data_IF_406069572090
#
_entry.id   IF_406069572090
#
_cell.length_a   1.000
_cell.length_b   1.000
_cell.length_c   1.000
_cell.angle_alpha   90.00
_cell.angle_beta   90.00
_cell.angle_gamma   90.00
#
_symmetry.space_group_name_H-M   'P 1'
#
loop_
_entity.id
_entity.type
_entity.pdbx_description
1 polymer ?
#
# COMPACT_ATOMS: atom_id res chain seq x y z
N UNK A 1 -57.03 -46.29 -34.52
CA UNK A 1 -56.35 -45.88 -34.76
C UNK A 1 -55.94 -44.33 -33.54
N UNK A 2 -54.39 -44.95 -32.80
CA UNK A 2 -54.21 -43.86 -31.34
C UNK A 2 -53.26 -43.08 -32.01
N UNK A 3 -53.53 -41.50 -31.87
CA UNK A 3 -52.32 -40.91 -32.01
C UNK A 3 -50.82 -40.84 -31.31
N UNK A 4 -49.95 -40.90 -31.30
CA UNK A 4 -48.73 -40.87 -30.72
C UNK A 4 -48.19 -39.33 -30.86
N UNK A 5 -48.95 -38.42 -30.10
CA UNK A 5 -48.03 -37.03 -30.00
C UNK A 5 -46.55 -37.43 -29.09
N UNK A 6 -45.29 -37.43 -30.22
CA UNK A 6 -44.23 -37.78 -29.35
C UNK A 6 -43.89 -35.88 -29.81
N UNK A 7 -43.84 -35.64 -27.94
CA UNK A 7 -43.39 -33.91 -27.75
C UNK A 7 -41.79 -34.05 -27.08
N UNK A 8 -41.00 -33.90 -28.40
CA UNK A 8 -39.51 -33.63 -28.07
C UNK A 8 -39.42 -32.33 -27.38
N UNK A 9 -39.12 -32.54 -25.78
CA UNK A 9 -38.56 -31.23 -25.33
C UNK A 9 -37.16 -31.34 -25.46
N UNK A 10 -36.39 -30.61 -26.51
CA UNK A 10 -35.18 -30.40 -26.41
C UNK A 10 -35.09 -29.54 -25.47
N UNK A 11 -33.97 -29.79 -24.77
CA UNK A 11 -33.51 -29.82 -23.48
C UNK A 11 -32.34 -28.41 -23.88
N UNK A 12 -32.72 -27.27 -23.81
CA UNK A 12 -31.97 -26.12 -24.07
C UNK A 12 -31.09 -25.89 -22.70
N UNK A 13 -29.61 -26.38 -22.83
CA UNK A 13 -28.91 -26.20 -21.54
C UNK A 13 -27.70 -24.78 -22.24
N UNK A 14 -28.47 -23.87 -21.80
CA UNK A 14 -28.00 -22.47 -21.78
C UNK A 14 -26.74 -22.52 -20.65
N UNK A 15 -26.26 -22.69 -20.96
CA UNK A 15 -24.78 -22.66 -20.61
C UNK A 15 -24.69 -20.88 -20.49
N UNK A 16 -25.05 -20.88 -18.91
CA UNK A 16 -24.35 -19.67 -18.62
C UNK A 16 -22.69 -19.87 -18.09
N UNK A 17 -22.29 -19.27 -19.31
CA UNK A 17 -21.26 -18.79 -18.84
C UNK A 17 -21.18 -17.50 -18.27
N UNK A 18 -20.78 -17.84 -16.71
CA UNK A 18 -21.30 -16.75 -16.08
C UNK A 18 -19.40 -15.99 -16.05
N UNK A 19 -19.91 -14.62 -16.47
CA UNK A 19 -18.71 -13.79 -16.90
C UNK A 19 -18.20 -13.42 -15.49
N UNK A 20 -16.75 -14.59 -14.79
CA UNK A 20 -16.37 -14.22 -13.71
C UNK A 20 -15.72 -12.68 -14.23
N UNK A 21 -16.55 -11.80 -13.56
CA UNK A 21 -15.74 -10.09 -13.99
C UNK A 21 -14.27 -10.52 -12.69
N UNK A 22 -13.64 -10.37 -14.02
CA UNK A 22 -11.92 -10.50 -13.02
C UNK A 22 -11.83 -9.86 -12.09
N UNK A 23 -10.90 -9.96 -10.68
CA UNK A 23 -11.68 -9.11 -9.48
C UNK A 23 -11.33 -7.48 -10.13
N UNK A 24 -12.66 -6.99 -9.57
CA UNK A 24 -11.72 -5.29 -9.69
C UNK A 24 -10.65 -4.95 -8.67
N UNK A 25 -9.99 -4.10 -9.69
CA UNK A 25 -8.57 -3.57 -9.04
C UNK A 25 -7.73 -4.25 -9.10
N UNK A 26 -6.66 -4.40 -8.05
CA UNK A 26 -5.08 -4.76 -8.00
C UNK A 26 -5.11 -6.20 -7.87
N UNK A 27 -6.03 -7.36 -7.69
CA UNK A 27 -5.86 -8.62 -7.13
C UNK A 27 -6.48 -8.85 -8.67
N UNK A 28 -5.43 -9.54 -9.36
CA UNK A 28 -5.45 -10.62 -10.68
C UNK A 28 -4.90 -11.51 -10.32
N UNK A 29 -4.86 -12.61 -11.24
CA UNK A 29 -5.19 -13.87 -11.28
C UNK A 29 -3.58 -14.00 -12.03
N UNK A 30 -3.31 -12.95 -13.11
CA UNK A 30 -1.58 -13.54 -13.75
C UNK A 30 -0.60 -11.86 -13.16
N UNK A 31 0.25 -12.26 -12.82
CA UNK A 31 1.44 -10.63 -12.75
C UNK A 31 2.35 -11.19 -13.30
N UNK A 32 3.28 -10.60 -14.19
CA UNK A 32 4.82 -10.48 -14.37
C UNK A 32 5.35 -9.98 -13.34
N UNK A 33 6.12 -10.87 -12.82
CA UNK A 33 6.99 -10.52 -11.72
C UNK A 33 8.36 -10.05 -12.06
N UNK A 34 8.66 -9.03 -11.15
CA UNK A 34 9.61 -8.19 -11.28
C UNK A 34 10.39 -8.64 -9.96
N UNK A 35 11.85 -9.30 -10.06
CA UNK A 35 12.99 -9.15 -8.75
C UNK A 35 13.85 -8.35 -8.55
N UNK A 36 13.82 -7.65 -7.09
CA UNK A 36 14.89 -6.62 -7.60
C UNK A 36 15.78 -7.63 -6.77
N UNK A 37 17.33 -7.48 -7.22
CA UNK A 37 18.40 -8.39 -6.64
C UNK A 37 19.38 -7.31 -6.34
N UNK A 38 18.87 -6.24 -5.84
CA UNK A 38 19.82 -5.24 -5.43
C UNK A 38 19.94 -5.53 -3.90
N UNK A 39 21.00 -5.41 -3.14
CA UNK A 39 20.65 -5.14 -1.29
C UNK A 39 19.71 -4.04 -0.99
N UNK A 40 18.85 -4.24 -0.53
CA UNK A 40 18.16 -2.90 0.44
C UNK A 40 19.20 -1.62 0.07
N UNK A 41 18.84 -0.83 -0.06
CA UNK A 41 19.43 0.24 0.59
C UNK A 41 18.94 0.92 1.90
N UNK A 42 20.00 1.16 2.39
CA UNK A 42 19.63 1.87 3.65
C UNK A 42 18.28 2.49 4.30
N UNK A 43 17.69 1.76 4.81
CA UNK A 43 16.23 2.13 5.36
C UNK A 43 16.71 3.10 6.24
N UNK A 44 16.66 4.53 5.47
CA UNK A 44 16.37 5.42 6.44
C UNK A 44 14.96 6.31 6.56
N UNK A 45 14.99 5.94 7.68
CA UNK A 45 13.83 6.57 8.35
C UNK A 45 14.13 7.84 9.11
N UNK A 46 12.91 8.82 8.64
CA UNK A 46 13.01 10.60 9.47
C UNK A 46 12.69 10.55 10.72
N UNK A 47 12.78 10.64 11.54
CA UNK A 47 12.98 10.73 13.39
C UNK A 47 10.96 10.86 13.77
N UNK A 48 10.79 11.69 13.10
CA UNK A 48 9.15 12.06 13.04
C UNK A 48 8.16 10.81 12.42
N UNK A 49 8.89 10.11 11.58
CA UNK A 49 8.25 9.03 11.02
C UNK A 49 8.11 7.52 11.98
N UNK A 50 9.62 7.91 13.02
CA UNK A 50 9.86 6.63 13.41
C UNK A 50 9.05 7.06 15.01
N UNK A 51 8.58 8.11 15.41
CA UNK A 51 7.62 8.99 16.61
C UNK A 51 6.56 8.28 16.44
N UNK A 52 5.85 8.22 14.79
CA UNK A 52 4.22 7.79 14.47
C UNK A 52 4.42 6.01 13.97
N UNK A 53 5.70 5.51 14.08
CA UNK A 53 5.70 3.98 13.60
C UNK A 53 5.81 3.64 15.14
N UNK A 54 5.74 3.91 16.24
CA UNK A 54 6.10 3.48 17.81
C UNK A 54 4.84 3.35 18.22
N UNK A 55 4.40 1.96 18.41
CA UNK A 55 3.87 1.48 18.93
C UNK A 55 3.50 1.56 20.29
N UNK A 56 2.89 2.60 21.31
CA UNK A 56 2.79 3.10 22.45
C UNK A 56 2.21 1.51 23.16
N UNK A 57 3.35 1.64 24.09
CA UNK A 57 2.72 -0.21 25.04
C UNK A 57 1.50 0.86 25.46
N UNK A 58 0.61 -0.34 25.78
CA UNK A 58 -0.78 -0.33 26.48
C UNK A 58 -0.53 0.22 27.62
N UNK A 59 -1.42 0.74 28.76
CA UNK A 59 -1.40 1.32 29.98
C UNK A 59 -1.45 -0.41 30.39
N UNK A 60 -0.18 -0.64 30.95
CA UNK A 60 -0.51 -1.47 32.17
C UNK A 60 -1.64 -1.09 33.68
N UNK A 61 -2.95 -1.50 33.30
CA UNK A 61 -3.68 -0.78 35.28
C UNK A 61 -4.88 -0.20 34.43
N UNK A 62 -5.39 -0.61 34.12
CA UNK A 62 -7.11 -0.66 34.17
C UNK A 62 -7.71 -1.51 35.58
N UNK A 63 -6.70 -1.10 36.68
CA UNK A 63 -7.14 -1.26 37.89
C UNK A 63 -7.90 -0.35 38.46
N UNK A 64 -9.33 -0.22 38.67
CA UNK A 64 -10.49 -0.04 39.59
C UNK A 64 -10.08 1.37 40.84
N UNK A 65 -10.72 2.26 40.71
CA UNK A 65 -10.85 3.31 42.08
C UNK A 65 -9.84 3.00 43.34
N UNK A 66 -9.38 4.13 43.71
CA UNK A 66 -9.30 4.15 44.94
C UNK A 66 -8.16 5.27 45.59
N UNK A 67 -8.48 6.54 46.16
CA UNK A 67 -7.63 6.69 47.37
C UNK A 67 -5.69 6.90 46.68
N UNK A 68 -6.25 8.64 47.39
CA UNK A 68 -5.37 9.57 47.25
C UNK A 68 -3.59 8.99 47.57
N UNK A 69 -2.46 10.20 47.33
CA UNK A 69 -1.23 9.48 47.39
C UNK A 69 -0.31 10.69 46.72
N UNK A 70 0.04 11.45 47.05
CA UNK A 70 0.83 12.73 46.37
C UNK A 70 2.30 12.13 47.22
N UNK A 71 3.00 11.47 45.47
CA UNK A 71 4.37 11.55 46.01
C UNK A 71 5.19 11.32 44.66
N UNK A 72 5.88 12.04 44.42
CA UNK A 72 6.51 12.33 42.57
C UNK A 72 7.37 10.80 43.05
N UNK A 73 6.83 9.98 41.38
CA UNK A 73 8.00 8.78 41.18
C UNK A 73 8.27 9.80 39.64
N UNK A 74 9.63 9.59 39.51
CA UNK A 74 10.54 9.37 38.05
C UNK A 74 9.59 8.54 37.04
N UNK A 75 9.53 8.92 35.60
CA UNK A 75 8.87 7.97 34.91
C UNK A 75 9.69 6.50 34.57
N UNK A 76 9.24 5.42 35.25
CA UNK A 76 10.25 4.46 34.82
C UNK A 76 10.04 4.01 33.33
N UNK A 77 11.24 3.99 32.30
CA UNK A 77 11.25 3.40 31.22
C UNK A 77 10.95 1.83 31.00
N UNK A 78 9.81 1.38 30.99
CA UNK A 78 9.71 0.06 30.40
C UNK A 78 9.98 -0.19 28.91
N UNK A 79 11.11 0.62 28.74
CA UNK A 79 11.22 -0.27 27.49
C UNK A 79 11.13 -2.05 27.36
N UNK A 80 10.15 -2.63 27.12
CA UNK A 80 10.59 -3.75 26.34
C UNK A 80 11.23 -3.75 25.16
N UNK A 81 12.67 -4.27 24.99
CA UNK A 81 13.20 -3.76 23.65
C UNK A 81 12.71 -4.41 22.67
N UNK A 82 12.20 -3.88 21.99
CA UNK A 82 11.77 -4.46 20.72
C UNK A 82 13.11 -4.45 19.84
N UNK A 83 12.97 -6.12 19.42
CA UNK A 83 14.02 -6.10 18.21
C UNK A 83 13.30 -5.60 16.54
N UNK A 84 14.28 -4.73 15.77
CA UNK A 84 13.65 -4.37 14.79
C UNK A 84 14.00 -5.40 13.82
N UNK A 85 13.34 -6.13 13.05
CA UNK A 85 13.54 -6.59 11.84
C UNK A 85 13.21 -6.28 10.79
N UNK A 86 14.09 -6.33 9.64
CA UNK A 86 13.49 -5.87 8.15
C UNK A 86 12.73 -6.89 7.32
N UNK A 87 11.71 -6.42 6.66
CA UNK A 87 10.16 -7.51 6.14
C UNK A 87 10.40 -7.13 4.70
N UNK A 88 10.85 -8.09 3.71
CA UNK A 88 10.24 -8.14 2.28
C UNK A 88 8.40 -7.27 2.26
N UNK A 89 8.49 -6.48 1.34
CA UNK A 89 6.74 -6.00 0.71
C UNK A 89 6.76 -5.77 -0.73
N UNK A 90 5.93 -6.57 -0.78
CA UNK A 90 4.93 -6.26 -2.42
C UNK A 90 4.76 -5.27 -2.81
N UNK A 91 4.80 -4.80 -4.27
CA UNK A 91 4.26 -3.93 -4.78
C UNK A 91 3.22 -4.24 -6.14
N UNK A 92 2.39 -3.74 -5.77
CA UNK A 92 1.73 -4.23 -7.36
C UNK A 92 0.88 -3.45 -8.20
N UNK A 93 1.42 -3.46 -9.61
CA UNK A 93 1.02 -2.23 -10.56
C UNK A 93 -0.02 -3.13 -11.38
N UNK A 94 -1.52 -2.96 -11.33
CA UNK A 94 -2.86 -3.47 -12.67
C UNK A 94 -3.48 -2.30 -13.54
N UNK A 95 -3.52 -2.77 -14.17
CA UNK A 95 -4.07 -1.78 -15.40
C UNK A 95 -5.49 -1.57 -15.22
N UNK A 96 -6.16 -0.95 -14.74
CA UNK A 96 -8.03 -0.52 -14.84
C UNK A 96 -7.79 -0.12 -16.71
N UNK A 97 -7.31 0.87 -17.53
CA UNK A 97 -7.59 0.85 -19.05
C UNK A 97 -6.34 0.43 -19.67
N UNK A 98 -6.41 -0.10 -20.73
CA UNK A 98 -5.67 -0.85 -21.44
C UNK A 98 -4.13 0.04 -22.18
N UNK A 99 -3.02 -0.53 -21.69
CA UNK A 99 -2.16 -0.31 -21.95
C UNK A 99 -1.21 1.06 -20.94
N UNK A 100 -1.67 0.80 -19.75
CA UNK A 100 -1.34 2.07 -18.99
C UNK A 100 -0.24 1.08 -18.03
N UNK A 101 -0.14 0.34 -17.60
CA UNK A 101 0.82 -0.22 -17.13
C UNK A 101 1.63 -1.73 -17.96
N UNK A 102 2.67 -0.86 -18.21
CA UNK A 102 4.02 -2.41 -18.95
C UNK A 102 3.20 -3.79 -18.51
N UNK A 103 3.07 -4.60 -19.21
CA UNK A 103 2.66 -6.14 -18.96
C UNK A 103 1.14 -6.33 -18.46
N UNK A 104 0.55 -5.02 -18.50
CA UNK A 104 -0.78 -5.13 -18.13
C UNK A 104 -0.65 -5.58 -16.53
N UNK A 105 -0.27 -6.21 -15.58
CA UNK A 105 -0.01 -6.42 -14.09
C UNK A 105 1.30 -6.64 -13.75
N UNK A 106 2.06 -5.90 -12.99
CA UNK A 106 3.66 -6.20 -12.51
C UNK A 106 2.92 -6.38 -10.78
N UNK A 107 4.19 -7.45 -10.45
CA UNK A 107 4.34 -7.53 -9.08
C UNK A 107 5.74 -7.28 -9.00
N UNK A 108 6.33 -5.93 -8.20
CA UNK A 108 7.42 -5.68 -8.21
C UNK A 108 7.65 -6.89 -6.23
N UNK A 109 8.73 -7.22 -6.64
CA UNK A 109 9.06 -8.13 -5.39
C UNK A 109 10.69 -7.61 -4.75
N UNK A 110 10.07 -6.55 -4.08
CA UNK A 110 11.34 -5.77 -3.26
C UNK A 110 11.79 -6.69 -2.16
N UNK A 111 13.54 -6.16 -1.90
CA UNK A 111 13.97 -6.83 -0.76
C UNK A 111 13.53 -6.68 0.94
N UNK A 112 13.84 -7.18 1.68
CA UNK A 112 13.86 -6.89 3.06
C UNK A 112 14.26 -5.42 3.31
N UNK A 113 13.63 -4.70 3.85
CA UNK A 113 13.55 -3.36 4.01
C UNK A 113 12.83 -2.66 3.09
N UNK A 114 12.31 -3.31 1.84
CA UNK A 114 12.14 -2.84 0.76
C UNK A 114 12.72 -1.81 -0.32
N UNK A 115 12.11 -0.86 -0.96
CA UNK A 115 13.20 -0.19 -1.93
C UNK A 115 12.60 0.86 -2.54
N UNK A 116 13.34 1.57 -3.31
CA UNK A 116 12.42 2.57 -4.52
C UNK A 116 12.52 1.76 -5.95
N UNK A 117 10.57 2.55 -6.32
CA UNK A 117 10.33 1.95 -7.70
C UNK A 117 10.12 3.01 -7.87
N UNK A 118 10.94 2.86 -9.62
CA UNK A 118 11.22 3.66 -10.62
C UNK A 118 9.96 3.18 -11.59
N UNK A 119 8.79 4.33 -11.72
CA UNK A 119 7.58 4.12 -11.81
C UNK A 119 8.24 4.20 -13.60
N UNK A 120 8.84 5.34 -14.24
CA UNK A 120 8.59 5.44 -15.68
C UNK A 120 9.00 3.64 -16.12
N UNK A 121 9.33 3.14 -16.00
CA UNK A 121 9.65 1.84 -16.33
C UNK A 121 8.41 0.38 -16.32
N UNK A 122 7.60 1.39 -15.70
CA UNK A 122 6.07 0.21 -15.42
C UNK A 122 4.76 0.98 -16.45
N UNK A 123 4.52 2.78 -15.95
CA UNK A 123 3.82 3.25 -16.32
C UNK A 123 4.02 4.01 -17.51
N UNK A 124 3.19 3.84 -18.49
CA UNK A 124 3.19 4.01 -19.99
C UNK A 124 2.70 5.84 -19.94
N UNK A 125 3.16 6.47 -20.82
CA UNK A 125 2.76 7.67 -21.33
C UNK A 125 1.01 8.46 -21.84
N UNK A 126 0.28 6.76 -22.17
CA UNK A 126 -1.33 6.60 -22.07
C UNK A 126 -2.06 7.28 -20.95
N UNK A 127 -3.07 8.21 -21.33
CA UNK A 127 -4.05 8.48 -20.56
C UNK A 127 -5.01 7.82 -19.90
N UNK A 128 -5.26 7.52 -18.50
CA UNK A 128 -6.30 6.11 -18.18
C UNK A 128 -5.69 6.16 -16.29
N UNK A 129 -6.65 5.28 -16.00
CA UNK A 129 -6.15 4.56 -14.52
C UNK A 129 -5.12 3.57 -14.47
N UNK A 130 -4.72 3.12 -13.12
CA UNK A 130 -4.68 1.94 -12.86
C UNK A 130 -4.48 1.50 -10.85
N UNK A 131 -4.28 0.78 -11.05
CA UNK A 131 -4.36 0.48 -9.11
C UNK A 131 -2.74 -0.01 -9.03
N UNK A 132 -2.46 0.76 -7.60
CA UNK A 132 -1.66 0.28 -6.81
C UNK A 132 -2.30 -0.39 -5.39
N UNK A 133 -1.39 -1.78 -5.51
CA UNK A 133 -1.62 -2.70 -4.41
C UNK A 133 -0.27 -2.61 -3.60
N UNK A 134 -0.23 -3.43 -2.03
CA UNK A 134 1.42 -3.35 -1.46
C UNK A 134 0.47 -4.67 -0.52
N UNK A 135 1.40 -5.69 -0.64
CA UNK A 135 1.63 -6.64 0.27
C UNK A 135 2.77 -6.58 1.28
N UNK A 136 2.90 -6.46 2.57
CA UNK A 136 3.17 -6.46 3.66
C UNK A 136 3.18 -7.61 4.39
N UNK A 137 3.20 -8.83 4.26
CA UNK A 137 2.78 -10.19 5.03
C UNK A 137 2.73 -10.11 6.33
N UNK A 138 3.85 -9.48 6.99
CA UNK A 138 3.84 -9.23 8.55
C UNK A 138 2.59 -9.07 8.75
N UNK A 139 1.90 -8.35 8.21
CA UNK A 139 0.25 -7.21 8.70
C UNK A 139 -0.99 -8.62 8.61
N UNK A 140 -0.68 -9.68 7.71
CA UNK A 140 -1.67 -10.60 8.42
C UNK A 140 -2.12 -11.56 9.95
N UNK A 141 -0.66 -10.97 10.65
CA UNK A 141 -0.28 -11.66 11.91
C UNK A 141 -0.27 -10.76 12.79
N UNK A 142 0.15 -9.75 12.68
CA UNK A 142 0.38 -8.61 13.32
C UNK A 142 -0.86 -7.87 14.29
N UNK A 143 -0.18 -8.01 15.71
CA UNK A 143 -1.13 -6.99 16.95
C UNK A 143 -1.10 -5.60 16.65
N UNK A 144 -0.42 -4.91 15.84
CA UNK A 144 -0.36 -3.31 14.93
C UNK A 144 0.04 -3.52 14.00
N UNK A 145 -0.24 -2.64 13.27
CA UNK A 145 -0.21 -2.36 12.21
C UNK A 145 0.24 -0.48 12.07
N UNK A 146 0.66 0.14 11.37
CA UNK A 146 1.24 1.36 10.84
C UNK A 146 1.29 1.65 9.75
N UNK A 147 1.08 2.33 8.72
CA UNK A 147 1.40 2.74 7.32
C UNK A 147 1.59 4.05 7.58
N UNK A 148 2.45 4.82 7.60
CA UNK A 148 3.03 6.21 7.43
C UNK A 148 3.34 6.55 6.10
N UNK A 149 2.47 7.81 5.23
CA UNK A 149 3.34 8.08 3.70
C UNK A 149 3.89 9.31 4.38
N UNK A 150 5.19 9.68 3.26
CA UNK A 150 5.61 11.11 3.49
C UNK A 150 5.76 11.22 2.20
N UNK A 151 5.18 12.29 1.63
CA UNK A 151 4.85 12.89 0.74
C UNK A 151 6.34 13.83 0.67
N UNK A 152 6.85 13.51 -0.83
CA UNK A 152 7.89 14.05 -1.10
C UNK A 152 7.12 14.96 -3.11
N UNK A 153 6.31 14.61 -3.44
CA UNK A 153 5.50 15.21 -4.22
C UNK A 153 4.83 16.90 -3.86
N UNK A 154 5.45 17.81 -4.82
CA UNK A 154 4.89 19.12 -4.72
C UNK A 154 3.28 18.92 -4.79
N UNK A 155 2.57 20.21 -4.35
CA UNK A 155 1.27 20.35 -4.35
C UNK A 155 0.80 21.09 -5.74
N UNK A 156 0.35 20.25 -6.89
CA UNK A 156 0.25 21.10 -7.77
C UNK A 156 -1.73 21.53 -7.86
N UNK A 157 -1.84 22.51 -8.60
CA UNK A 157 -3.19 22.95 -8.69
C UNK A 157 -3.14 22.60 -10.37
N UNK A 158 -4.57 21.53 -10.84
CA UNK A 158 -4.57 20.81 -12.11
C UNK A 158 -6.26 20.66 -12.05
N UNK A 159 -6.20 22.01 -13.14
CA UNK A 159 -7.82 23.09 -12.88
C UNK A 159 -8.29 23.57 -11.65
N UNK A 160 -9.45 23.14 -11.55
CA UNK A 160 -9.94 23.51 -9.80
C UNK A 160 -9.55 22.59 -8.50
N UNK A 161 -8.60 21.84 -8.68
CA UNK A 161 -8.57 20.81 -7.76
C UNK A 161 -6.83 20.57 -7.65
N UNK A 162 -6.49 20.85 -6.53
CA UNK A 162 -5.02 20.55 -5.63
C UNK A 162 -4.66 19.12 -5.93
N UNK A 163 -3.77 18.64 -6.57
CA UNK A 163 -3.22 17.40 -6.25
C UNK A 163 -2.07 17.55 -5.21
N UNK A 164 -1.49 16.09 -4.94
CA UNK A 164 -0.45 15.70 -3.74
C UNK A 164 -0.83 16.95 -2.39
N UNK A 165 0.13 16.42 -1.80
CA UNK A 165 0.20 17.01 -0.11
C UNK A 165 1.02 17.58 0.04
N UNK A 166 2.28 17.74 -0.58
CA UNK A 166 3.45 18.86 -0.70
C UNK A 166 4.58 18.33 -0.22
N UNK A 167 5.50 18.79 0.33
CA UNK A 167 6.93 18.43 0.37
C UNK A 167 7.01 18.13 1.92
N UNK A 168 7.72 17.38 2.10
CA UNK A 168 7.67 16.20 3.87
C UNK A 168 6.31 16.76 4.39
N UNK A 169 5.29 16.29 3.80
CA UNK A 169 4.01 16.07 4.43
C UNK A 169 3.95 14.22 5.14
N UNK A 170 3.83 14.36 6.66
CA UNK A 170 3.90 12.89 7.03
C UNK A 170 2.53 13.08 7.02
N UNK A 171 1.92 11.63 6.49
CA UNK A 171 0.44 11.40 7.28
C UNK A 171 0.40 10.04 8.08
N UNK A 172 -0.17 9.81 8.44
CA UNK A 172 -0.83 8.65 9.28
C UNK A 172 -1.93 7.68 8.52
N UNK A 173 -1.41 7.03 7.36
CA UNK A 173 -2.46 6.30 5.92
C UNK A 173 -3.13 5.08 6.54
N UNK A 174 -2.79 4.81 7.61
CA UNK A 174 -3.19 3.34 8.18
C UNK A 174 -4.41 2.56 8.05
N UNK A 175 -5.29 3.32 8.70
CA UNK A 175 -6.68 2.92 8.25
C UNK A 175 -7.62 3.19 6.73
N UNK A 176 -6.58 3.82 6.31
CA UNK A 176 -7.40 4.03 4.40
C UNK A 176 -6.73 3.24 4.00
N UNK A 177 -5.36 3.19 4.43
CA UNK A 177 -4.43 2.03 3.53
C UNK A 177 -5.29 1.04 3.62
N UNK A 178 -5.14 -0.21 4.96
CA UNK A 178 -5.99 -0.87 5.04
C UNK A 178 -7.02 -1.29 4.13
N UNK A 179 -8.08 -0.21 4.18
CA UNK A 179 -9.39 -0.24 3.51
C UNK A 179 -8.69 -0.44 1.96
N UNK A 180 -7.98 0.56 1.52
CA UNK A 180 -8.28 0.54 0.09
C UNK A 180 -7.16 -0.70 -0.05
N UNK A 181 -6.98 -1.43 0.29
CA UNK A 181 -5.84 -3.12 0.31
C UNK A 181 -6.98 -3.86 0.30
N UNK A 182 -7.88 -3.79 1.48
CA UNK A 182 -8.87 -4.86 1.23
C UNK A 182 -9.93 -4.70 0.17
N UNK A 183 -10.00 -3.81 -0.99
CA UNK A 183 -10.84 -3.61 -1.61
C UNK A 183 -9.84 -3.56 -3.16
N UNK A 184 -10.57 -2.79 -4.09
CA UNK A 184 -9.56 -2.55 -4.96
C UNK A 184 -7.75 -1.96 -5.15
N UNK A 185 -7.05 -1.89 -4.03
CA UNK A 185 -6.34 -0.82 -4.08
C UNK A 185 -6.76 0.47 -4.21
N UNK A 186 -5.04 1.22 -4.68
CA UNK A 186 -5.48 2.89 -4.60
C UNK A 186 -5.12 3.14 -5.84
N UNK A 187 -6.77 3.65 -6.00
CA UNK A 187 -6.92 4.21 -7.58
C UNK A 187 -6.29 4.86 -7.76
N UNK A 188 -5.26 5.14 -8.92
CA UNK A 188 -4.39 6.51 -9.54
C UNK A 188 -4.48 6.80 -10.84
N UNK A 189 -4.38 7.95 -11.40
CA UNK A 189 -5.15 8.60 -12.87
C UNK A 189 -3.70 8.95 -13.57
N UNK A 190 -2.95 8.58 -14.91
CA UNK A 190 -1.94 9.11 -15.52
C UNK A 190 -2.22 10.65 -16.32
N UNK A 191 -3.55 10.84 -16.36
CA UNK A 191 -3.99 11.89 -16.60
C UNK A 191 -3.03 13.36 -16.30
N UNK A 192 -2.68 14.07 -16.82
CA UNK A 192 -1.31 15.18 -16.34
C UNK A 192 -0.46 14.81 -15.28
N UNK A 193 -0.38 13.84 -15.20
CA UNK A 193 1.28 12.93 -14.55
C UNK A 193 0.35 12.88 -12.62
N UNK A 194 -0.93 12.73 -12.43
CA UNK A 194 -1.83 12.76 -11.17
C UNK A 194 -0.94 11.74 -10.32
N UNK A 195 -0.89 10.42 -11.04
CA UNK A 195 -0.21 9.19 -10.55
C UNK A 195 0.70 9.45 -9.32
N UNK A 196 1.60 10.75 -9.87
CA UNK A 196 3.11 11.26 -9.45
C UNK A 196 3.19 12.26 -8.51
N UNK A 197 2.02 12.66 -8.47
CA UNK A 197 1.14 13.67 -7.07
C UNK A 197 0.57 13.14 -5.91
N UNK A 198 0.40 11.58 -6.28
CA UNK A 198 -0.55 10.99 -5.46
C UNK A 198 0.73 9.94 -4.75
N UNK A 199 1.50 9.15 -5.28
CA UNK A 199 2.33 8.26 -5.24
C UNK A 199 3.57 8.80 -4.61
N UNK A 200 4.03 9.55 -5.01
CA UNK A 200 5.52 10.19 -4.84
C UNK A 200 5.80 10.64 -3.61
N UNK A 201 6.41 9.84 -2.83
CA UNK A 201 6.88 9.83 -1.80
C UNK A 201 7.48 8.43 -0.85
N UNK A 202 7.44 8.39 0.49
CA UNK A 202 7.96 7.20 0.57
C UNK A 202 6.68 6.85 1.54
N UNK A 203 6.65 5.33 1.61
CA UNK A 203 5.08 4.27 2.10
C UNK A 203 6.38 3.73 3.44
N UNK A 204 6.08 3.94 4.63
CA UNK A 204 6.41 3.92 5.77
C UNK A 204 5.60 2.49 6.18
N UNK A 205 6.07 1.06 6.15
CA UNK A 205 5.69 -0.13 7.09
C UNK A 205 5.53 -0.46 8.06
N UNK A 206 5.06 -0.69 9.20
CA UNK A 206 5.41 -1.12 10.90
C UNK A 206 4.34 -2.23 10.93
N UNK A 207 5.15 -3.25 11.43
CA UNK A 207 3.69 -4.34 12.30
C UNK A 207 4.67 -4.99 13.81
N UNK A 208 3.65 -4.50 14.46
CA UNK A 208 4.30 -5.11 15.54
C UNK A 208 3.66 -7.05 15.79
N UNK A 209 4.32 -7.79 16.01
CA UNK A 209 4.44 -8.93 16.28
C UNK A 209 5.07 -9.63 17.49
N UNK A 210 4.38 -10.05 18.73
CA UNK A 210 5.44 -10.39 19.67
C UNK A 210 5.89 -8.70 20.31
N UNK A 211 7.14 -9.40 20.32
CA UNK A 211 8.51 -8.55 20.91
C UNK A 211 8.90 -7.73 19.51
N UNK A 212 8.51 -8.16 18.45
CA UNK A 212 9.36 -7.70 17.39
C UNK A 212 8.59 -6.72 16.42
N UNK A 213 9.04 -5.56 15.82
CA UNK A 213 8.90 -4.82 15.02
C UNK A 213 9.06 -5.33 13.55
N UNK A 214 8.52 -5.07 12.72
CA UNK A 214 9.25 -5.36 11.40
C UNK A 214 8.74 -4.19 10.45
N UNK A 215 10.03 -3.99 9.71
CA UNK A 215 9.44 -2.49 8.77
C UNK A 215 9.86 -3.21 7.89
N UNK A 216 9.02 -1.84 6.79
CA UNK A 216 9.83 -2.42 5.22
C UNK A 216 9.56 -0.68 4.61
N UNK A 217 9.94 -0.03 3.53
CA UNK A 217 9.36 0.93 3.08
C UNK A 217 9.69 0.82 1.65
N UNK A 218 8.46 1.64 1.23
CA UNK A 218 8.33 1.89 -0.77
C UNK A 218 8.69 3.09 -0.96
N UNK A 219 9.62 3.61 -1.84
CA UNK A 219 9.76 4.73 -2.26
C UNK A 219 9.55 4.62 -4.06
N UNK A 220 8.37 5.49 -4.29
CA UNK A 220 8.14 6.19 -5.61
C UNK A 220 8.49 6.87 -6.45
N UNK A 221 9.60 6.71 -7.63
CA UNK A 221 9.97 8.22 -8.00
C UNK A 221 9.58 7.84 -9.39
N UNK A 222 9.53 9.12 -10.31
CA UNK A 222 9.84 8.75 -11.68
C UNK A 222 11.11 10.14 -12.09
N UNK A 223 12.11 9.66 -12.66
CA UNK A 223 13.21 10.63 -13.16
C UNK A 223 12.38 11.83 -14.30
N UNK A 224 11.85 11.32 -14.91
CA UNK A 224 11.65 12.32 -16.01
C UNK A 224 10.51 13.13 -15.96
N UNK A 225 10.08 12.52 -14.31
CA UNK A 225 9.03 13.84 -13.79
C UNK A 225 10.03 14.20 -12.36
N UNK A 226 11.00 14.50 -12.42
CA UNK A 226 11.95 15.05 -11.56
C UNK A 226 11.17 16.73 -10.75
N UNK A 227 11.23 17.11 -11.62
CA UNK A 227 10.92 18.46 -11.35
C UNK A 227 8.83 18.54 -10.28
N UNK A 228 8.25 17.89 -10.72
CA UNK A 228 7.21 16.92 -9.79
C UNK A 228 7.76 16.72 -8.39
N UNK A 229 8.93 16.25 -7.99
CA UNK A 229 9.26 16.23 -7.04
C UNK A 229 9.98 17.33 -5.99
N UNK A 230 10.26 17.26 -4.65
CA UNK A 230 10.66 18.04 -3.97
C UNK A 230 12.37 17.68 -3.89
N UNK A 231 13.26 18.61 -3.67
CA UNK A 231 14.78 17.93 -3.65
C UNK A 231 14.80 17.90 -1.89
N UNK A 232 15.24 16.76 -2.00
CA UNK A 232 15.88 16.38 -0.59
C UNK A 232 15.97 17.08 0.66
N UNK A 233 15.55 17.10 1.64
CA UNK A 233 16.42 18.12 2.68
C UNK A 233 17.93 17.88 2.97
#
# INVERSE_FOLDING_TARGET
MIKFVQVSIFWMSLVLAGCTSDPAGYHVSEYHDVKFEDLAEDLKVPSKVWDMLEFKAAPEGAHAEGGGGEHGAAPVPSAVGKNLVFSEVNVFLVEKNDGIVENKAVKLLLPKGGGTVDLSRYITKKQGSFFVGFEFPQFETATAKKVIFVSKARKRRLGQQIFGSGCNQFFDITDRFLKEMAGEGIKVNTTQERYVSVLGGTFFFSAQKDNDVYLAQVTFTHPEYSPLFCEAP
#
